data_IF_955304338157
#
_entry.id   IF_955304338157
#
_cell.length_a   1.000
_cell.length_b   1.000
_cell.length_c   1.000
_cell.angle_alpha   90.00
_cell.angle_beta   90.00
_cell.angle_gamma   90.00
#
_symmetry.space_group_name_H-M   'P 1'
#
loop_
_entity.id
_entity.type
_entity.pdbx_description
1 polymer ?
#
# COMPACT_ATOMS: atom_id res chain seq x y z
N UNK A 1 68.53 -8.73 -36.82
CA UNK A 1 68.25 -8.64 -35.30
C UNK A 1 66.63 -7.81 -35.68
N UNK A 2 65.99 -8.33 -34.83
CA UNK A 2 64.58 -8.13 -34.80
C UNK A 2 63.83 -6.87 -34.72
N UNK A 3 63.24 -6.13 -35.31
CA UNK A 3 62.55 -5.14 -35.24
C UNK A 3 60.83 -5.56 -34.74
N UNK A 4 61.22 -4.57 -33.02
CA UNK A 4 59.57 -4.79 -32.19
C UNK A 4 59.30 -3.72 -32.42
N UNK A 5 57.87 -4.21 -33.05
CA UNK A 5 56.12 -3.54 -33.38
C UNK A 5 56.15 -3.59 -31.82
N UNK A 6 55.58 -2.53 -31.36
CA UNK A 6 54.93 -2.15 -29.95
C UNK A 6 53.37 -1.98 -30.37
N UNK A 7 52.70 -2.90 -30.03
CA UNK A 7 51.18 -2.68 -29.98
C UNK A 7 51.08 -1.63 -28.83
N UNK A 8 50.90 -1.05 -28.73
CA UNK A 8 49.58 0.18 -27.83
C UNK A 8 47.98 -1.04 -28.31
N UNK A 9 47.70 -1.52 -27.08
CA UNK A 9 46.40 -1.96 -27.02
C UNK A 9 45.50 -0.50 -26.24
N UNK A 10 44.79 0.45 -27.09
CA UNK A 10 44.05 1.11 -26.00
C UNK A 10 42.96 -0.01 -26.02
N UNK A 11 42.77 -0.10 -24.43
CA UNK A 11 41.60 -0.49 -23.67
C UNK A 11 40.13 0.55 -23.44
N UNK A 12 39.35 1.02 -24.57
CA UNK A 12 38.54 1.67 -24.34
C UNK A 12 37.61 1.29 -23.03
N UNK A 13 37.79 1.90 -22.02
CA UNK A 13 37.03 1.93 -20.87
C UNK A 13 35.47 2.02 -21.03
N UNK A 14 34.79 1.46 -21.89
CA UNK A 14 33.17 2.17 -21.82
C UNK A 14 32.45 1.90 -20.53
N UNK A 15 33.16 2.62 -19.24
CA UNK A 15 31.63 3.38 -18.51
C UNK A 15 30.54 3.30 -18.92
N UNK A 16 30.21 2.30 -18.99
CA UNK A 16 28.37 2.00 -19.37
C UNK A 16 28.00 2.99 -17.88
N UNK A 17 27.84 3.83 -18.03
CA UNK A 17 27.10 4.52 -17.06
C UNK A 17 25.73 4.31 -17.26
N UNK A 18 25.15 2.75 -17.50
CA UNK A 18 23.92 2.82 -17.89
C UNK A 18 23.15 2.62 -16.66
N UNK A 19 22.40 3.96 -16.26
CA UNK A 19 21.35 4.03 -15.54
C UNK A 19 20.73 2.56 -14.77
N UNK A 20 20.52 2.63 -13.73
CA UNK A 20 19.61 1.06 -13.22
C UNK A 20 18.21 1.12 -13.91
N UNK A 21 17.75 0.55 -14.92
CA UNK A 21 16.16 0.35 -15.30
C UNK A 21 14.88 0.33 -14.09
N UNK A 22 14.12 0.97 -14.37
CA UNK A 22 13.42 1.21 -13.62
C UNK A 22 12.66 -0.04 -13.44
N UNK A 23 12.61 -1.11 -12.14
CA UNK A 23 12.18 -3.05 -12.04
C UNK A 23 12.23 -2.83 -10.91
N UNK A 24 10.91 -4.20 -10.18
CA UNK A 24 11.28 -4.52 -9.30
C UNK A 24 12.63 -5.67 -8.70
N UNK A 25 13.87 -5.04 -7.56
CA UNK A 25 14.86 -5.83 -7.41
C UNK A 25 14.78 -6.75 -6.00
N UNK A 26 15.65 -7.58 -6.26
CA UNK A 26 16.13 -8.16 -4.74
C UNK A 26 17.06 -7.47 -4.22
N UNK A 27 17.41 -8.05 -3.37
CA UNK A 27 18.45 -7.83 -2.26
C UNK A 27 20.10 -7.63 -3.00
N UNK A 28 20.13 -8.68 -3.82
CA UNK A 28 21.50 -8.94 -4.91
C UNK A 28 21.22 -7.47 -6.18
N UNK A 29 20.11 -6.61 -6.24
CA UNK A 29 19.94 -6.05 -7.35
C UNK A 29 19.60 -6.81 -8.48
N UNK A 30 19.13 -7.63 -8.20
CA UNK A 30 18.76 -8.25 -9.92
C UNK A 30 17.46 -8.60 -9.89
N UNK A 31 16.96 -7.70 -11.39
CA UNK A 31 15.04 -7.62 -11.19
C UNK A 31 14.56 -9.08 -11.22
N UNK A 32 13.31 -8.42 -11.10
CA UNK A 32 12.64 -9.53 -10.91
C UNK A 32 11.31 -9.11 -11.05
N UNK A 33 10.50 -10.09 -11.21
CA UNK A 33 9.31 -9.69 -12.00
C UNK A 33 8.13 -9.39 -10.94
N UNK A 34 8.07 -9.23 -10.15
CA UNK A 34 7.30 -8.78 -8.64
C UNK A 34 7.78 -9.15 -7.75
N UNK A 35 7.52 -8.69 -5.94
CA UNK A 35 8.09 -9.12 -4.76
C UNK A 35 7.08 -8.54 -3.96
N UNK A 36 6.80 -9.64 -3.17
CA UNK A 36 5.93 -8.82 -1.61
C UNK A 36 6.88 -8.97 -0.43
N UNK A 37 7.09 -7.78 -0.22
CA UNK A 37 7.85 -7.04 1.52
C UNK A 37 6.71 -7.04 2.65
N UNK A 38 6.96 -7.88 3.90
CA UNK A 38 6.52 -7.49 4.92
C UNK A 38 7.08 -7.25 5.99
N UNK A 39 7.10 -5.88 6.17
CA UNK A 39 7.89 -5.07 7.55
C UNK A 39 7.31 -5.56 8.64
N UNK A 40 8.11 -5.86 9.77
CA UNK A 40 7.35 -6.99 10.88
C UNK A 40 7.05 -5.44 12.00
N UNK A 41 6.11 -5.17 13.09
CA UNK A 41 6.26 -4.50 14.05
C UNK A 41 6.85 -4.61 15.10
N UNK A 42 7.35 -3.50 15.64
CA UNK A 42 8.85 -3.24 16.68
C UNK A 42 8.03 -4.07 18.08
N UNK A 43 8.96 -5.08 18.46
CA UNK A 43 8.73 -5.83 19.21
C UNK A 43 10.05 -5.79 20.84
N UNK A 44 9.92 -4.89 21.33
CA UNK A 44 11.18 -4.32 21.86
C UNK A 44 11.72 -5.81 22.55
N UNK A 45 11.55 -6.51 22.82
CA UNK A 45 11.91 -7.73 23.46
C UNK A 45 12.81 -8.79 23.07
N UNK A 46 12.48 -8.86 21.48
CA UNK A 46 12.61 -9.72 20.59
C UNK A 46 14.14 -10.14 20.50
N UNK A 47 14.58 -11.36 20.94
CA UNK A 47 15.93 -12.22 20.13
C UNK A 47 16.37 -11.11 19.27
N UNK A 48 16.12 -11.10 17.60
CA UNK A 48 16.08 -10.49 16.66
C UNK A 48 16.28 -8.61 16.96
N UNK A 49 17.77 -8.25 16.53
CA UNK A 49 18.04 -6.62 17.31
C UNK A 49 16.93 -5.91 15.82
N UNK A 50 16.54 -6.64 14.76
CA UNK A 50 16.22 -5.70 13.63
C UNK A 50 14.49 -5.29 13.94
N UNK A 51 14.01 -6.89 14.75
CA UNK A 51 12.58 -6.86 15.13
C UNK A 51 12.69 -5.81 16.44
N UNK A 52 13.31 -5.44 17.21
CA UNK A 52 13.59 -4.74 18.14
C UNK A 52 14.24 -3.33 17.87
N UNK A 53 14.73 -3.09 16.74
CA UNK A 53 14.25 -1.80 16.23
C UNK A 53 12.99 -1.61 15.32
N UNK A 54 12.32 -2.39 14.52
CA UNK A 54 11.05 -2.50 14.13
C UNK A 54 11.79 -1.76 12.53
N UNK A 55 12.74 -2.53 12.18
CA UNK A 55 13.13 -2.39 11.39
C UNK A 55 13.39 -3.71 10.24
N UNK A 56 12.70 -5.03 10.80
CA UNK A 56 13.10 -6.31 10.26
C UNK A 56 11.94 -6.28 9.04
N UNK A 57 12.26 -7.10 8.04
CA UNK A 57 11.39 -7.24 6.96
C UNK A 57 11.44 -8.30 6.67
N UNK A 58 10.22 -9.78 6.31
CA UNK A 58 10.07 -10.51 5.38
C UNK A 58 10.02 -10.61 4.01
N UNK A 59 10.49 -11.23 3.18
CA UNK A 59 9.79 -11.13 1.32
C UNK A 59 9.70 -12.30 1.17
N UNK A 60 8.50 -11.97 -0.31
CA UNK A 60 8.42 -13.39 -1.27
C UNK A 60 8.49 -12.99 -2.55
N UNK A 61 9.46 -13.85 -3.43
CA UNK A 61 9.84 -13.49 -5.04
C UNK A 61 9.57 -14.92 -5.58
N UNK A 62 8.85 -14.69 -6.89
CA UNK A 62 8.77 -15.70 -7.89
C UNK A 62 9.86 -17.17 -7.56
N UNK A 63 11.19 -16.93 -7.89
CA UNK A 63 12.34 -17.60 -7.92
C UNK A 63 12.65 -18.75 -6.03
N UNK A 64 11.65 -18.06 -5.54
CA UNK A 64 11.65 -18.48 -3.93
C UNK A 64 10.31 -18.74 -3.10
N UNK A 65 8.93 -18.39 -3.93
CA UNK A 65 7.93 -18.93 -3.24
C UNK A 65 7.34 -20.24 -2.79
N UNK A 66 8.51 -21.29 -3.11
CA UNK A 66 7.97 -22.71 -2.72
C UNK A 66 8.89 -22.71 -1.06
N UNK A 67 9.67 -21.95 -1.28
CA UNK A 67 10.38 -22.26 -0.09
C UNK A 67 9.69 -20.67 1.08
N UNK A 68 8.72 -20.47 0.81
CA UNK A 68 7.80 -19.30 1.81
C UNK A 68 8.69 -17.87 1.77
N UNK A 69 8.23 -17.31 2.81
CA UNK A 69 8.60 -16.47 3.59
C UNK A 69 10.15 -16.10 3.77
N UNK A 70 11.18 -15.25 3.46
CA UNK A 70 12.30 -15.57 3.74
C UNK A 70 12.22 -13.99 4.89
N UNK A 71 13.20 -13.94 5.86
CA UNK A 71 13.47 -13.40 6.60
C UNK A 71 14.97 -12.43 6.33
N UNK A 72 15.10 -10.96 5.92
CA UNK A 72 15.94 -10.63 5.78
C UNK A 72 17.13 -10.34 6.72
N UNK A 73 18.20 -10.05 6.35
CA UNK A 73 19.31 -9.88 6.95
C UNK A 73 19.88 -8.50 7.31
N UNK A 74 18.89 -7.80 6.42
CA UNK A 74 18.80 -5.80 6.11
C UNK A 74 17.61 -5.21 7.12
N UNK A 75 18.21 -4.40 7.23
CA UNK A 75 16.93 -3.28 7.70
C UNK A 75 16.44 -3.09 6.42
N UNK A 76 15.10 -2.88 6.92
CA UNK A 76 14.46 -2.26 5.62
C UNK A 76 14.26 -1.02 5.33
N UNK A 77 15.17 0.26 5.96
CA UNK A 77 15.98 1.14 6.12
C UNK A 77 17.17 1.38 5.49
N UNK A 78 17.79 0.07 4.64
CA UNK A 78 18.93 -0.08 3.94
C UNK A 78 18.80 0.10 3.09
N UNK A 79 19.60 0.71 2.20
CA UNK A 79 19.73 1.33 1.03
C UNK A 79 19.72 -0.01 -0.05
N UNK A 80 20.31 -0.93 0.28
CA UNK A 80 20.50 -2.34 0.15
C UNK A 80 19.47 -3.20 0.20
N UNK A 81 18.74 -3.31 1.02
CA UNK A 81 17.04 -3.94 1.40
C UNK A 81 16.31 -3.78 -0.20
N UNK A 82 15.57 -4.96 -0.55
CA UNK A 82 14.51 -4.99 -1.63
C UNK A 82 13.75 -3.38 -2.11
N UNK A 83 14.09 -2.66 -0.98
CA UNK A 83 12.38 -1.57 -1.24
C UNK A 83 13.77 -0.57 -1.67
N UNK A 84 14.86 -0.52 -1.30
CA UNK A 84 16.30 0.38 -1.21
C UNK A 84 16.73 0.20 -2.77
N UNK A 85 17.09 -1.07 -3.32
CA UNK A 85 17.14 -1.57 -4.46
C UNK A 85 16.44 -1.08 -5.45
N UNK A 86 15.14 -1.09 -5.14
CA UNK A 86 13.83 -1.23 -6.09
C UNK A 86 13.75 0.51 -6.15
N UNK A 87 13.77 1.53 -5.24
CA UNK A 87 13.69 2.71 -5.27
C UNK A 87 15.05 3.92 -5.52
N UNK A 88 15.78 2.81 -5.89
CA UNK A 88 17.22 3.40 -6.31
C UNK A 88 17.07 4.69 -7.31
N UNK A 89 16.47 4.03 -8.30
CA UNK A 89 16.44 4.80 -9.33
C UNK A 89 15.53 6.20 -9.30
N UNK A 90 15.14 6.35 -8.27
CA UNK A 90 14.69 7.72 -7.94
C UNK A 90 15.19 8.75 -7.46
N UNK A 91 16.46 8.25 -6.74
CA UNK A 91 17.58 9.04 -5.96
C UNK A 91 19.03 9.59 -7.43
N UNK A 92 18.84 8.42 -8.27
CA UNK A 92 20.32 9.22 -9.82
C UNK A 92 19.50 10.11 -10.23
N UNK A 93 20.14 10.86 -10.61
CA UNK A 93 20.56 12.18 -11.66
C UNK A 93 20.05 12.18 -13.19
N UNK A 94 19.46 10.37 -13.78
CA UNK A 94 18.45 10.71 -14.81
C UNK A 94 16.99 11.16 -14.81
N UNK A 95 17.01 12.27 -15.63
CA UNK A 95 15.77 12.53 -15.95
C UNK A 95 15.00 12.41 -16.98
N UNK A 96 15.27 10.92 -17.62
CA UNK A 96 14.51 10.42 -18.51
C UNK A 96 13.88 9.35 -17.93
N UNK A 97 13.53 9.13 -17.03
CA UNK A 97 12.78 8.51 -15.99
C UNK A 97 11.50 9.49 -15.87
N UNK A 98 10.49 8.52 -15.85
CA UNK A 98 8.81 8.94 -15.48
C UNK A 98 8.95 8.47 -13.84
N UNK A 99 8.35 9.64 -12.84
CA UNK A 99 8.67 9.24 -11.30
C UNK A 99 7.16 9.80 -11.31
N UNK A 100 6.54 9.08 -10.28
CA UNK A 100 5.35 9.14 -9.64
C UNK A 100 5.28 8.83 -8.37
N UNK A 101 5.16 9.62 -7.50
CA UNK A 101 4.77 9.19 -6.10
C UNK A 101 3.51 9.94 -5.17
N UNK A 102 2.92 9.07 -4.77
CA UNK A 102 1.13 9.27 -4.11
C UNK A 102 1.35 9.08 -2.78
N UNK A 103 1.30 10.09 -1.47
CA UNK A 103 0.73 9.24 -0.71
C UNK A 103 -0.03 10.65 -0.09
N UNK A 104 -1.06 9.76 0.78
CA UNK A 104 -2.31 10.83 1.60
C UNK A 104 -1.42 10.89 2.97
N UNK A 105 -0.34 10.57 3.39
CA UNK A 105 0.73 11.07 4.03
C UNK A 105 1.78 11.68 3.86
N UNK A 106 1.91 12.58 2.94
CA UNK A 106 3.10 12.32 2.50
C UNK A 106 4.55 12.99 3.49
N UNK A 107 5.68 12.56 3.03
CA UNK A 107 6.84 12.85 3.38
C UNK A 107 7.62 13.77 3.67
N UNK A 108 7.11 15.09 4.75
CA UNK A 108 7.64 16.01 5.39
C UNK A 108 6.59 17.23 5.10
N UNK A 109 5.07 17.60 5.27
CA UNK A 109 5.39 19.25 5.52
C UNK A 109 5.53 19.09 6.98
N UNK A 110 6.15 19.19 7.70
CA UNK A 110 6.32 19.58 9.36
C UNK A 110 4.79 20.53 9.63
N UNK A 111 4.17 20.16 10.64
CA UNK A 111 3.11 20.34 11.17
C UNK A 111 1.50 20.31 10.48
N UNK A 112 1.09 19.07 10.09
CA UNK A 112 -0.42 18.89 10.58
C UNK A 112 -0.60 17.28 11.65
N UNK A 113 -1.35 18.03 12.42
CA UNK A 113 -1.80 17.21 13.27
C UNK A 113 -2.27 16.17 13.46
N UNK A 114 -2.48 14.65 13.67
CA UNK A 114 -3.23 13.48 13.16
C UNK A 114 -4.80 14.26 12.87
N UNK A 115 -5.06 13.60 11.90
CA UNK A 115 -6.59 14.04 11.57
C UNK A 115 -7.72 13.90 13.00
N UNK A 116 -7.28 12.80 13.75
CA UNK A 116 -8.17 12.32 14.94
C UNK A 116 -8.25 13.80 15.89
N UNK A 117 -6.63 14.38 16.45
CA UNK A 117 -6.38 15.24 17.36
C UNK A 117 -7.16 16.46 16.45
N UNK A 118 -7.22 16.93 15.78
CA UNK A 118 -7.89 18.18 14.44
C UNK A 118 -9.53 17.87 14.51
N UNK A 119 -9.97 16.81 14.33
CA UNK A 119 -11.50 16.35 14.52
C UNK A 119 -11.86 16.70 16.33
N UNK A 120 -10.79 15.95 16.91
CA UNK A 120 -11.19 16.62 18.56
C UNK A 120 -11.10 17.65 18.79
N UNK A 121 -10.24 18.16 18.31
CA UNK A 121 -10.16 19.90 18.55
C UNK A 121 -11.41 20.64 18.10
N UNK A 122 -12.17 20.48 17.02
CA UNK A 122 -12.72 21.26 16.68
C UNK A 122 -14.50 20.86 17.27
N UNK A 123 -14.59 19.69 17.29
CA UNK A 123 -15.86 19.08 18.51
C UNK A 123 -15.53 19.77 19.86
N UNK A 124 -14.77 20.08 19.91
CA UNK A 124 -14.44 20.29 21.67
C UNK A 124 -14.81 21.86 21.60
N UNK A 125 -14.44 22.82 20.10
CA UNK A 125 -14.84 24.11 19.90
C UNK A 125 -16.06 24.35 19.91
N UNK A 126 -17.20 23.16 18.72
CA UNK A 126 -18.54 23.38 18.87
C UNK A 126 -18.98 23.11 19.94
N UNK A 127 -18.71 22.02 21.33
CA UNK A 127 -19.57 22.07 22.00
C UNK A 127 -19.61 23.28 23.06
N UNK A 128 -18.64 24.10 23.11
CA UNK A 128 -18.22 25.56 23.38
C UNK A 128 -19.29 26.64 23.30
N UNK A 129 -20.12 25.96 22.48
CA UNK A 129 -21.00 27.09 21.99
C UNK A 129 -22.21 27.08 22.11
N UNK A 130 -22.77 26.01 23.36
CA UNK A 130 -24.10 25.19 23.15
C UNK A 130 -24.39 25.11 24.63
N UNK A 131 -24.80 25.74 25.14
CA UNK A 131 -25.65 25.70 26.76
C UNK A 131 -26.64 24.19 26.34
N UNK A 132 -26.50 23.63 27.27
CA UNK A 132 -27.45 22.40 27.87
C UNK A 132 -28.68 22.32 28.14
N UNK A 133 -29.48 21.84 26.81
CA UNK A 133 -30.65 21.33 27.44
C UNK A 133 -30.78 19.95 27.97
N UNK A 134 -30.89 19.63 29.14
CA UNK A 134 -31.01 18.75 29.53
C UNK A 134 -32.06 17.26 29.39
N UNK A 135 -31.92 16.18 28.74
CA UNK A 135 -32.96 15.50 29.12
C UNK A 135 -31.87 13.88 29.34
N UNK A 136 -32.10 13.32 30.21
CA UNK A 136 -31.49 12.20 30.85
C UNK A 136 -32.01 10.89 29.31
N UNK A 137 -30.82 9.94 29.04
CA UNK A 137 -30.47 8.95 28.56
C UNK A 137 -28.84 8.35 28.83
N UNK A 138 -29.04 7.26 29.90
CA UNK A 138 -27.99 7.13 29.81
C UNK A 138 -26.99 6.22 28.84
N UNK A 139 -26.24 6.73 28.16
CA UNK A 139 -25.32 6.42 26.83
C UNK A 139 -24.43 5.82 27.38
N UNK A 140 -23.81 5.03 26.74
CA UNK A 140 -22.40 4.52 27.01
C UNK A 140 -21.34 5.65 26.78
N UNK A 141 -20.46 5.53 27.56
CA UNK A 141 -19.14 6.73 27.39
C UNK A 141 -18.22 6.18 27.34
N UNK A 142 -17.41 6.35 26.19
CA UNK A 142 -16.15 5.92 25.94
C UNK A 142 -14.82 7.39 25.79
N UNK A 143 -13.34 7.32 26.34
CA UNK A 143 -12.50 7.51 26.58
C UNK A 143 -11.72 7.87 24.78
N UNK A 144 -11.22 9.16 24.30
CA UNK A 144 -10.78 10.01 23.21
C UNK A 144 -9.57 10.70 24.19
N UNK A 145 -8.14 10.17 24.03
CA UNK A 145 -7.37 11.46 24.77
C UNK A 145 -7.43 11.31 26.11
N UNK A 146 -7.63 12.46 26.85
CA UNK A 146 -7.94 13.11 28.26
C UNK A 146 -9.81 13.26 28.24
N UNK A 147 -10.66 12.93 27.40
CA UNK A 147 -12.08 13.12 27.46
C UNK A 147 -12.56 12.33 27.28
N UNK A 148 -14.32 11.98 27.89
CA UNK A 148 -15.22 11.40 27.52
C UNK A 148 -16.41 11.67 27.25
N UNK A 149 -16.52 10.97 26.01
CA UNK A 149 -17.47 11.39 24.73
C UNK A 149 -18.92 10.35 24.82
N UNK A 150 -20.06 10.33 24.79
CA UNK A 150 -21.40 9.65 24.73
C UNK A 150 -21.87 9.31 22.96
N UNK A 151 -23.10 8.19 22.95
CA UNK A 151 -23.15 7.72 22.23
C UNK A 151 -23.87 8.63 20.89
N UNK A 152 -24.53 10.02 21.54
CA UNK A 152 -25.17 10.73 20.45
C UNK A 152 -24.25 11.71 20.03
N UNK A 153 -23.12 11.78 21.08
CA UNK A 153 -21.34 12.49 20.24
C UNK A 153 -21.02 11.66 19.28
N UNK A 154 -20.82 10.55 19.35
CA UNK A 154 -20.53 9.59 18.18
C UNK A 154 -20.87 9.79 16.76
N UNK A 155 -22.34 9.80 16.63
CA UNK A 155 -23.79 10.00 15.69
C UNK A 155 -23.51 11.33 15.38
N UNK A 156 -23.46 12.44 16.03
CA UNK A 156 -22.97 14.43 15.83
C UNK A 156 -21.48 14.11 14.80
N UNK A 157 -20.36 13.59 15.81
CA UNK A 157 -19.35 13.23 15.22
C UNK A 157 -19.35 12.53 13.84
N UNK A 158 -19.73 11.48 13.80
CA UNK A 158 -19.72 10.93 12.37
C UNK A 158 -20.31 11.91 11.19
N UNK A 159 -21.18 12.43 11.50
CA UNK A 159 -22.01 13.06 10.60
C UNK A 159 -21.04 14.87 10.23
N UNK A 160 -20.30 15.22 11.75
CA UNK A 160 -19.79 16.37 11.52
C UNK A 160 -18.54 15.80 10.50
N UNK A 161 -17.94 14.77 11.10
CA UNK A 161 -16.75 14.12 10.38
C UNK A 161 -16.97 14.04 8.73
N UNK A 162 -18.05 13.27 8.25
CA UNK A 162 -18.32 13.48 6.86
C UNK A 162 -18.28 14.79 6.21
N UNK A 163 -19.12 15.47 7.06
CA UNK A 163 -18.90 16.92 6.34
C UNK A 163 -17.72 17.73 6.65
N UNK A 164 -16.90 17.66 7.14
CA UNK A 164 -15.21 18.00 7.80
C UNK A 164 -14.88 17.24 6.53
N UNK A 165 -14.61 15.94 6.98
CA UNK A 165 -13.90 15.25 5.01
C UNK A 165 -14.50 15.36 3.46
N UNK A 166 -15.54 15.64 3.80
CA UNK A 166 -15.67 16.25 2.02
C UNK A 166 -15.25 17.60 1.87
N UNK A 167 -15.13 18.62 3.09
CA UNK A 167 -14.28 19.83 2.85
C UNK A 167 -12.63 19.54 3.40
N UNK A 168 -11.69 18.23 3.40
CA UNK A 168 -10.44 18.16 4.01
C UNK A 168 -10.05 17.02 3.30
N UNK A 169 -10.77 16.30 2.74
CA UNK A 169 -10.06 15.31 2.12
C UNK A 169 -10.32 14.66 0.93
N UNK A 170 -9.80 15.71 -0.08
CA UNK A 170 -9.72 15.48 -1.38
C UNK A 170 -9.00 14.58 -1.99
N UNK A 171 -8.27 13.35 -1.74
CA UNK A 171 -7.52 12.45 -1.76
C UNK A 171 -7.77 11.32 -1.33
N UNK A 172 -7.80 10.19 -2.10
CA UNK A 172 -8.21 8.80 -1.60
C UNK A 172 -7.34 8.23 -0.96
N UNK A 173 -7.39 7.14 0.37
CA UNK A 173 -6.42 6.86 0.96
C UNK A 173 -5.33 5.78 0.30
N UNK A 174 -4.70 6.25 -0.61
CA UNK A 174 -3.73 5.68 -1.19
C UNK A 174 -2.26 6.14 -1.67
N UNK A 175 -1.27 4.94 -1.49
CA UNK A 175 0.14 5.31 -1.45
C UNK A 175 0.89 4.38 -2.02
N UNK A 176 1.42 5.01 -3.39
CA UNK A 176 2.64 4.00 -3.78
C UNK A 176 3.61 4.80 -4.85
N UNK A 177 4.51 4.00 -5.37
CA UNK A 177 5.54 4.58 -6.67
C UNK A 177 5.60 3.96 -7.87
N UNK A 178 5.43 5.28 -8.77
CA UNK A 178 5.71 4.31 -10.36
C UNK A 178 7.11 5.10 -10.75
N UNK A 179 7.97 4.19 -11.11
CA UNK A 179 9.16 4.49 -12.12
C UNK A 179 8.90 3.63 -12.90
N UNK A 180 9.31 4.59 -14.63
CA UNK A 180 9.49 4.03 -15.63
C UNK A 180 10.66 4.57 -16.57
N UNK A 181 10.97 3.62 -17.18
CA UNK A 181 11.72 4.21 -18.65
C UNK A 181 11.17 4.05 -20.27
N UNK A 182 12.19 4.11 -20.84
CA UNK A 182 11.37 4.02 -22.55
C UNK A 182 10.45 2.52 -22.35
N UNK A 183 10.88 1.61 -22.19
CA UNK A 183 10.86 -0.06 -22.23
C UNK A 183 10.44 -0.35 -20.80
N UNK A 184 10.52 -0.54 -19.80
CA UNK A 184 10.00 -0.83 -18.55
C UNK A 184 9.58 0.30 -17.48
N UNK A 185 8.72 -0.26 -16.32
CA UNK A 185 8.35 0.42 -15.68
C UNK A 185 8.17 -0.40 -13.90
N UNK A 186 7.90 -0.10 -12.73
CA UNK A 186 7.62 -0.48 -12.25
C UNK A 186 6.13 0.14 -11.15
N UNK A 187 5.70 -0.86 -10.69
CA UNK A 187 4.45 -0.28 -9.50
C UNK A 187 4.41 -0.72 -8.32
N UNK A 188 4.58 -0.10 -7.14
CA UNK A 188 5.05 -0.31 -6.02
C UNK A 188 4.01 0.24 -5.01
N UNK A 189 2.71 -0.54 -4.73
CA UNK A 189 1.68 -0.51 -3.70
C UNK A 189 2.47 -0.41 -2.70
N UNK A 190 2.26 -0.01 -1.37
CA UNK A 190 2.30 -0.73 -0.27
C UNK A 190 1.42 1.03 0.79
N UNK A 191 1.86 0.64 2.65
CA UNK A 191 0.92 1.10 3.32
C UNK A 191 1.68 1.72 4.10
N UNK A 192 3.05 1.92 3.75
CA UNK A 192 3.49 2.94 5.12
C UNK A 192 3.47 4.76 4.81
N UNK A 193 2.93 5.18 5.50
CA UNK A 193 3.20 7.00 5.77
C UNK A 193 4.25 7.75 5.44
N UNK A 194 4.30 8.69 5.15
CA UNK A 194 5.44 9.62 5.25
C UNK A 194 6.64 8.83 4.46
N UNK A 195 6.30 7.96 3.34
CA UNK A 195 7.60 7.73 2.32
C UNK A 195 7.05 7.54 0.77
N UNK A 196 8.35 7.82 0.17
CA UNK A 196 9.45 7.16 0.41
C UNK A 196 9.94 8.65 0.63
N UNK A 197 11.25 8.92 1.01
CA UNK A 197 11.84 10.36 0.91
C UNK A 197 12.05 10.92 -0.68
N UNK A 198 11.67 12.28 -0.64
CA UNK A 198 11.59 12.93 -2.16
C UNK A 198 12.42 13.54 -2.89
N UNK A 199 13.42 13.30 -3.71
CA UNK A 199 14.27 13.44 -4.50
C UNK A 199 14.10 15.09 -3.99
N UNK A 200 15.78 15.48 -3.56
CA UNK A 200 15.72 16.78 -3.26
C UNK A 200 17.22 17.27 -4.07
N UNK A 201 17.05 18.75 -4.89
CA UNK A 201 18.25 18.80 -6.16
C UNK A 201 18.54 19.57 -5.73
N UNK A 202 19.72 20.06 -5.46
CA UNK A 202 20.70 20.93 -4.69
C UNK A 202 21.44 21.22 -5.57
N UNK A 203 21.89 22.45 -6.20
CA UNK A 203 22.98 22.81 -7.29
C UNK A 203 22.99 21.79 -8.22
N UNK A 204 21.77 21.12 -9.07
CA UNK A 204 21.75 20.32 -10.01
C UNK A 204 22.03 18.37 -9.40
N UNK A 205 22.36 18.22 -8.13
CA UNK A 205 22.55 17.06 -8.02
C UNK A 205 21.61 16.43 -6.92
N UNK A 206 21.32 15.30 -6.76
CA UNK A 206 20.20 14.84 -6.01
C UNK A 206 21.01 14.51 -4.63
N UNK A 207 20.49 15.04 -3.57
CA UNK A 207 21.26 14.95 -1.93
C UNK A 207 20.35 14.08 -1.40
N UNK A 208 19.25 13.59 -1.51
CA UNK A 208 18.16 12.81 -1.07
C UNK A 208 18.49 11.61 -1.43
N UNK A 209 18.71 10.34 -0.83
CA UNK A 209 18.91 8.43 -0.65
C UNK A 209 17.70 8.09 -0.41
N UNK A 210 17.37 6.54 -0.34
CA UNK A 210 16.23 6.17 0.35
C UNK A 210 16.71 6.29 2.10
N UNK A 211 15.46 6.35 2.78
CA UNK A 211 15.45 5.87 3.82
C UNK A 211 14.33 5.51 4.39
N UNK A 212 13.89 4.97 5.31
CA UNK A 212 12.52 4.46 5.61
C UNK A 212 11.90 5.15 7.06
N UNK A 213 10.93 5.55 6.96
CA UNK A 213 10.30 6.59 7.98
C UNK A 213 10.04 6.31 9.14
N UNK A 214 10.63 6.83 10.51
CA UNK A 214 10.37 6.51 12.18
C UNK A 214 9.00 6.31 12.56
N UNK A 215 7.96 6.75 11.92
CA UNK A 215 6.84 6.88 12.03
C UNK A 215 6.46 4.97 11.48
N UNK A 216 6.75 4.89 10.15
CA UNK A 216 7.04 3.35 10.00
C UNK A 216 7.40 2.13 10.75
N UNK A 217 8.39 2.71 11.75
CA UNK A 217 8.59 1.79 12.34
C UNK A 217 7.69 0.78 13.57
N UNK A 218 7.33 1.43 13.85
CA UNK A 218 6.21 0.91 14.95
C UNK A 218 5.43 -0.26 14.53
N UNK A 219 4.75 -0.59 13.71
CA UNK A 219 3.53 -1.29 12.90
C UNK A 219 3.70 -2.02 11.97
N UNK A 220 3.34 -3.15 11.72
CA UNK A 220 3.78 -4.53 10.24
C UNK A 220 3.30 -3.41 9.25
N UNK A 221 3.82 -3.40 8.05
CA UNK A 221 3.43 -3.05 6.82
C UNK A 221 3.55 -3.71 5.56
N UNK A 222 2.92 -3.85 4.61
CA UNK A 222 2.91 -4.18 3.70
C UNK A 222 3.36 -3.71 2.55
N UNK A 223 4.20 -4.35 0.94
CA UNK A 223 4.24 -3.92 0.09
C UNK A 223 4.06 -4.79 -1.41
N UNK A 224 3.65 -4.33 -2.44
CA UNK A 224 3.53 -5.22 -3.34
C UNK A 224 4.12 -4.30 -4.65
N UNK A 225 5.56 -4.93 -4.85
CA UNK A 225 6.45 -4.48 -6.23
C UNK A 225 5.95 -5.25 -7.74
N UNK A 226 5.07 -4.78 -8.97
CA UNK A 226 4.90 -5.46 -10.26
C UNK A 226 5.76 -4.67 -10.88
N UNK A 227 6.99 -5.77 -11.88
CA UNK A 227 7.60 -4.74 -12.60
C UNK A 227 6.11 -4.75 -14.06
N UNK A 228 6.39 -4.45 -14.87
CA UNK A 228 5.89 -3.81 -16.41
C UNK A 228 6.07 -3.00 -17.37
N UNK A 229 5.62 -3.70 -18.43
CA UNK A 229 6.10 -2.61 -19.25
C UNK A 229 5.38 -1.31 -19.54
N UNK A 230 6.46 -0.22 -19.81
CA UNK A 230 5.65 1.34 -19.69
C UNK A 230 4.46 1.15 -20.36
N UNK A 231 3.48 1.10 -21.38
CA UNK A 231 2.64 1.09 -21.67
C UNK A 231 1.46 0.50 -20.74
N UNK A 232 1.61 -0.50 -19.93
CA UNK A 232 0.99 -0.67 -18.76
C UNK A 232 0.79 -0.06 -17.89
N UNK A 233 1.66 1.61 -17.65
CA UNK A 233 1.12 2.39 -17.06
C UNK A 233 0.17 3.22 -17.06
N UNK A 234 -0.44 3.23 -18.50
CA UNK A 234 -1.63 3.60 -18.87
C UNK A 234 -2.71 3.31 -18.26
N UNK A 235 -3.10 1.42 -18.40
CA UNK A 235 -3.86 0.81 -17.44
C UNK A 235 -4.00 1.25 -15.92
N UNK A 236 -2.56 1.18 -15.37
CA UNK A 236 -2.51 1.87 -13.90
C UNK A 236 -3.12 2.72 -13.63
N UNK A 237 -2.73 4.21 -14.60
CA UNK A 237 -2.96 5.45 -13.93
C UNK A 237 -4.55 5.51 -14.33
N UNK A 238 -5.53 4.47 -15.39
CA UNK A 238 -6.41 4.24 -15.21
C UNK A 238 -7.30 4.28 -13.42
N UNK A 239 -6.42 3.42 -13.02
CA UNK A 239 -6.58 3.18 -11.57
C UNK A 239 -6.44 4.44 -11.01
N UNK A 240 -5.40 4.39 -10.93
CA UNK A 240 -5.07 5.87 -9.91
C UNK A 240 -5.92 6.54 -10.39
N UNK A 241 -6.79 7.27 -11.45
CA UNK A 241 -7.90 8.38 -11.81
C UNK A 241 -9.05 7.82 -10.87
N UNK A 242 -9.35 6.28 -10.25
CA UNK A 242 -10.50 5.85 -9.37
C UNK A 242 -9.37 6.38 -7.81
N UNK A 243 -8.24 5.59 -7.80
CA UNK A 243 -8.06 6.14 -6.71
C UNK A 243 -8.17 7.62 -5.65
N UNK A 244 -8.03 8.15 -6.68
CA UNK A 244 -7.92 9.65 -6.34
C UNK A 244 -6.79 10.46 -5.78
N UNK A 245 -5.60 10.07 -6.09
CA UNK A 245 -4.27 9.76 -5.10
C UNK A 245 -3.73 11.31 -5.03
N UNK A 246 -3.16 11.95 -3.77
CA UNK A 246 -2.67 13.02 -3.62
C UNK A 246 -1.07 12.68 -4.12
N UNK A 247 -1.18 13.11 -5.22
CA UNK A 247 0.35 12.93 -5.63
C UNK A 247 1.36 14.22 -4.92
N UNK A 248 2.61 13.64 -4.57
CA UNK A 248 3.36 14.08 -3.72
C UNK A 248 4.99 14.40 -4.63
N UNK A 249 5.27 14.03 -5.77
CA UNK A 249 6.23 13.88 -6.76
C UNK A 249 5.45 13.65 -7.94
N UNK A 250 5.79 13.89 -9.02
CA UNK A 250 6.02 13.87 -10.23
C UNK A 250 6.79 14.53 -11.26
N UNK A 251 7.29 13.86 -12.07
CA UNK A 251 7.94 14.09 -13.56
C UNK A 251 7.86 12.88 -14.36
N UNK A 252 7.70 13.69 -15.55
CA UNK A 252 7.34 13.13 -16.93
C UNK A 252 7.86 13.62 -17.60
N UNK A 253 8.98 12.53 -18.76
CA UNK A 253 9.74 13.23 -19.62
C UNK A 253 8.39 13.70 -20.93
N UNK A 254 9.04 14.91 -21.93
CA UNK A 254 8.18 15.07 -22.42
C UNK A 254 7.60 14.05 -23.77
N UNK A 255 8.82 13.02 -24.31
CA UNK A 255 8.10 12.09 -24.77
C UNK A 255 6.84 11.34 -24.18
N UNK A 256 6.99 10.95 -23.40
CA UNK A 256 6.29 10.31 -22.25
C UNK A 256 4.68 10.53 -22.09
N UNK A 257 4.67 12.31 -22.46
CA UNK A 257 3.30 13.20 -22.60
C UNK A 257 2.29 12.46 -23.43
N UNK A 258 2.67 12.24 -24.79
CA UNK A 258 1.32 12.21 -26.04
C UNK A 258 1.53 9.59 -25.90
N UNK A 259 2.41 9.62 -24.94
CA UNK A 259 2.84 7.97 -24.86
C UNK A 259 1.44 7.25 -23.88
N UNK A 260 1.50 8.24 -23.09
CA UNK A 260 0.68 7.47 -21.52
C UNK A 260 -0.06 9.00 -21.22
N UNK A 261 -1.64 8.95 -22.28
CA UNK A 261 -2.18 10.04 -22.04
C UNK A 261 -3.21 10.27 -20.59
N UNK A 262 -3.10 8.81 -20.50
CA UNK A 262 -4.11 8.20 -18.50
C UNK A 262 -2.89 8.75 -17.45
N UNK A 263 -1.55 8.70 -17.67
CA UNK A 263 -1.17 9.36 -16.65
C UNK A 263 -0.98 10.34 -16.56
N UNK A 264 -0.60 11.29 -17.99
CA UNK A 264 -0.49 12.83 -17.84
C UNK A 264 -2.24 13.38 -17.22
N UNK A 265 -3.20 12.83 -17.38
CA UNK A 265 -4.65 12.85 -16.99
C UNK A 265 -4.10 13.08 -15.32
N UNK A 266 -3.65 11.79 -14.73
CA UNK A 266 -3.23 11.68 -13.77
C UNK A 266 -2.64 12.79 -12.36
N UNK A 267 -1.69 12.98 -13.82
CA UNK A 267 -0.75 14.46 -13.01
C UNK A 267 -1.33 15.46 -13.48
N UNK A 268 -2.23 15.86 -13.94
CA UNK A 268 -3.12 17.09 -14.20
C UNK A 268 -4.14 17.04 -13.27
N UNK A 269 -4.46 15.91 -12.10
CA UNK A 269 -5.46 16.08 -11.09
C UNK A 269 -6.91 15.55 -11.69
N UNK A 270 -6.55 14.58 -12.78
CA UNK A 270 -8.06 14.58 -13.26
C UNK A 270 -8.76 13.45 -12.45
N UNK A 271 -9.78 12.84 -12.54
CA UNK A 271 -10.60 12.51 -11.82
C UNK A 271 -11.65 11.44 -12.72
N UNK A 272 -12.34 10.56 -12.36
CA UNK A 272 -13.61 10.03 -13.28
C UNK A 272 -15.26 11.39 -12.48
N UNK A 273 -15.82 11.49 -13.16
CA UNK A 273 -16.48 12.48 -13.17
C UNK A 273 -18.15 11.29 -13.52
N UNK A 274 -17.90 10.32 -14.13
CA UNK A 274 -19.23 9.50 -14.31
C UNK A 274 -19.25 8.10 -13.79
N UNK A 275 -20.33 7.48 -13.67
CA UNK A 275 -20.22 6.02 -13.10
C UNK A 275 -19.56 5.07 -14.10
N UNK A 276 -19.69 4.06 -13.79
CA UNK A 276 -19.61 3.24 -12.41
C UNK A 276 -18.48 3.75 -11.53
N UNK A 277 -18.26 4.01 -10.23
CA UNK A 277 -17.30 4.56 -9.30
C UNK A 277 -16.57 3.51 -9.07
N UNK A 278 -16.08 3.24 -9.35
CA UNK A 278 -15.06 1.64 -9.37
C UNK A 278 -14.90 1.14 -10.69
N UNK A 279 -13.69 0.84 -11.11
CA UNK A 279 -12.98 0.03 -12.13
C UNK A 279 -12.23 -1.25 -11.88
N UNK A 280 -12.20 -2.30 -12.70
CA UNK A 280 -11.05 -3.60 -12.83
C UNK A 280 -10.52 -3.60 -13.70
N UNK A 281 -9.32 -3.47 -13.45
CA UNK A 281 -8.41 -3.67 -14.52
C UNK A 281 -7.58 -4.94 -14.66
N UNK A 282 -7.25 -5.43 -15.69
CA UNK A 282 -6.16 -6.62 -15.90
C UNK A 282 -5.06 -6.17 -16.30
N UNK A 283 -3.74 -6.91 -15.76
CA UNK A 283 -2.55 -6.19 -16.41
C UNK A 283 -1.62 -7.27 -16.44
N UNK A 284 -0.56 -7.33 -16.79
CA UNK A 284 0.47 -8.38 -17.03
C UNK A 284 1.64 -7.71 -16.76
N UNK A 285 2.73 -8.56 -15.87
CA UNK A 285 4.21 -8.46 -15.65
C UNK A 285 5.24 -8.34 -16.63
N UNK A 286 6.27 -8.11 -16.59
CA UNK A 286 7.01 -8.22 -17.87
C UNK A 286 7.38 -9.52 -18.26
N UNK A 287 6.94 -11.02 -17.18
CA UNK A 287 6.86 -12.26 -17.56
C UNK A 287 5.66 -12.96 -18.16
N UNK A 288 4.69 -12.10 -18.23
CA UNK A 288 3.42 -12.51 -18.55
C UNK A 288 2.50 -13.00 -17.67
N UNK A 289 2.91 -12.51 -16.26
CA UNK A 289 1.55 -13.07 -14.70
C UNK A 289 0.76 -12.00 -15.04
N UNK A 290 -0.98 -12.22 -14.59
CA UNK A 290 -1.61 -11.74 -14.46
C UNK A 290 -2.33 -11.09 -13.53
N UNK A 291 -2.37 -10.43 -13.37
CA UNK A 291 -2.56 -9.60 -12.09
C UNK A 291 -4.32 -8.68 -12.72
N UNK A 292 -4.96 -8.38 -11.48
CA UNK A 292 -6.10 -7.69 -11.20
C UNK A 292 -6.61 -6.86 -10.16
N UNK A 293 -5.94 -5.47 -10.30
CA UNK A 293 -6.83 -4.48 -9.78
C UNK A 293 -7.67 -3.73 -9.62
N UNK A 294 -8.18 -3.80 -8.61
CA UNK A 294 -9.49 -2.99 -8.25
C UNK A 294 -9.64 -2.04 -7.32
N UNK A 295 -10.02 -1.10 -8.31
CA UNK A 295 -10.35 0.65 -7.59
C UNK A 295 -11.20 1.15 -7.74
N UNK A 296 -11.68 1.65 -6.02
CA UNK A 296 -12.78 2.49 -5.96
C UNK A 296 -12.61 4.08 -6.00
N UNK A 297 -13.50 5.05 -6.50
CA UNK A 297 -13.57 6.38 -5.83
C UNK A 297 -14.22 6.84 -4.54
N UNK A 298 -13.92 8.17 -4.74
CA UNK A 298 -15.01 8.50 -3.29
C UNK A 298 -16.47 8.36 -3.32
N UNK A 299 -17.37 8.38 -4.91
CA UNK A 299 -18.57 8.13 -4.59
C UNK A 299 -19.33 6.75 -5.07
N UNK A 300 -18.06 5.36 -4.59
CA UNK A 300 -18.68 4.35 -4.26
C UNK A 300 -19.06 3.97 -2.87
N UNK A 301 -18.68 4.66 -2.22
CA UNK A 301 -19.87 4.97 -0.94
C UNK A 301 -19.70 3.39 -0.29
N UNK A 302 -19.33 2.43 -0.64
CA UNK A 302 -19.04 1.03 0.52
C UNK A 302 -18.11 0.24 0.39
N UNK A 303 -17.76 -0.70 0.89
CA UNK A 303 -16.34 -1.40 1.53
C UNK A 303 -15.95 -1.64 0.27
N UNK A 304 -14.47 -1.76 0.15
CA UNK A 304 -14.04 -2.04 -0.86
C UNK A 304 -13.92 -3.73 -1.45
N UNK A 305 -13.78 -4.31 -0.37
CA UNK A 305 -13.27 -5.83 0.39
C UNK A 305 -14.58 -6.04 -0.03
N UNK A 306 -16.00 -6.09 0.57
CA UNK A 306 -17.40 -6.63 0.98
C UNK A 306 -18.14 -6.07 -0.33
N UNK A 307 -17.78 -4.68 -1.14
CA UNK A 307 -18.33 -4.38 -1.83
C UNK A 307 -18.33 -4.58 -3.52
N UNK A 308 -16.98 -4.87 -3.38
CA UNK A 308 -16.48 -5.35 -4.81
C UNK A 308 -15.48 -6.60 -5.03
N UNK A 309 -14.18 -6.63 -4.33
CA UNK A 309 -13.40 -7.60 -4.44
C UNK A 309 -14.21 -9.10 -4.44
N UNK A 310 -14.52 -9.44 -3.22
CA UNK A 310 -15.44 -10.96 -2.81
C UNK A 310 -16.35 -10.89 -3.82
N UNK A 311 -16.97 -10.19 -4.23
CA UNK A 311 -17.92 -9.86 -5.25
C UNK A 311 -17.80 -10.44 -6.67
N UNK A 312 -16.42 -9.93 -7.00
CA UNK A 312 -16.10 -10.17 -8.24
C UNK A 312 -15.35 -11.10 -8.24
N UNK A 313 -14.39 -11.59 -7.05
CA UNK A 313 -13.78 -12.89 -6.94
C UNK A 313 -14.92 -14.15 -7.09
N UNK A 314 -16.21 -14.12 -6.69
CA UNK A 314 -16.91 -14.65 -5.93
C UNK A 314 -16.61 -15.52 -4.79
N UNK A 315 -15.43 -15.21 -3.95
CA UNK A 315 -15.02 -15.80 -2.97
C UNK A 315 -14.90 -15.12 -1.55
N UNK A 316 -15.54 -15.32 -0.22
CA UNK A 316 -15.41 -15.31 0.99
C UNK A 316 -13.96 -14.92 1.21
N UNK A 317 -13.51 -13.90 1.75
CA UNK A 317 -11.88 -13.58 1.99
C UNK A 317 -11.91 -13.11 3.22
N UNK A 318 -10.51 -13.29 3.63
CA UNK A 318 -10.01 -12.99 5.09
C UNK A 318 -8.96 -11.51 4.66
N UNK A 319 -9.24 -10.70 5.63
CA UNK A 319 -9.07 -9.62 5.21
C UNK A 319 -8.02 -8.43 6.19
N UNK A 320 -6.71 -8.26 6.51
CA UNK A 320 -5.99 -7.93 7.30
C UNK A 320 -6.04 -6.44 6.96
N UNK A 321 -6.50 -5.34 7.86
CA UNK A 321 -6.34 -4.27 7.75
C UNK A 321 -6.14 -3.64 9.23
N UNK A 322 -5.58 -2.14 8.72
CA UNK A 322 -5.76 -1.17 10.15
C UNK A 322 -6.80 -0.82 11.02
N UNK A 323 -7.06 -1.82 12.41
CA UNK A 323 -8.48 -1.48 13.03
C UNK A 323 -8.29 -0.30 14.48
N UNK A 324 -7.24 0.29 14.62
CA UNK A 324 -6.99 1.34 15.66
C UNK A 324 -7.76 2.58 15.06
N UNK A 325 -8.50 2.62 13.67
CA UNK A 325 -8.87 3.76 13.52
C UNK A 325 -10.62 4.08 13.98
N UNK A 326 -10.71 5.44 13.56
CA UNK A 326 -12.71 5.35 14.12
C UNK A 326 -13.20 4.88 13.38
N UNK A 327 -14.64 3.80 13.25
CA UNK A 327 -15.24 3.28 12.20
C UNK A 327 -14.81 2.52 12.02
N UNK A 328 -13.81 1.85 12.66
CA UNK A 328 -13.20 0.34 11.81
C UNK A 328 -14.65 -0.68 11.48
N UNK A 329 -14.65 -1.00 10.44
CA UNK A 329 -15.77 -1.82 10.14
C UNK A 329 -15.50 -3.74 10.73
N UNK A 330 -16.50 -4.13 11.28
CA UNK A 330 -16.64 -5.16 11.52
C UNK A 330 -16.84 -6.14 10.48
N UNK A 331 -16.92 -8.21 11.12
CA UNK A 331 -16.61 -8.72 9.76
C UNK A 331 -17.90 -8.72 8.77
N UNK A 332 -18.10 -8.80 7.52
CA UNK A 332 -19.64 -8.51 7.08
C UNK A 332 -20.16 -10.16 6.41
N UNK A 333 -20.76 -10.85 7.10
CA UNK A 333 -21.81 -12.03 7.03
C UNK A 333 -22.45 -11.89 6.41
N UNK A 334 -23.28 -10.90 6.02
CA UNK A 334 -24.78 -10.80 5.32
C UNK A 334 -25.14 -11.04 3.84
N UNK A 335 -23.72 -10.53 3.50
CA UNK A 335 -23.87 -10.64 1.97
C UNK A 335 -23.74 -11.79 1.30
N UNK A 336 -23.41 -12.35 0.08
CA UNK A 336 -23.66 -13.19 -0.70
C UNK A 336 -22.09 -14.39 -0.69
N UNK A 337 -21.28 -13.29 -0.34
CA UNK A 337 -19.37 -13.86 0.11
C UNK A 337 -18.81 -13.16 1.61
N UNK A 338 -18.71 -13.68 2.69
CA UNK A 338 -18.55 -12.79 3.62
C UNK A 338 -16.91 -12.39 3.87
N UNK A 339 -16.33 -11.47 3.87
CA UNK A 339 -15.34 -10.45 4.38
C UNK A 339 -15.44 -10.30 5.60
N UNK A 340 -13.90 -11.55 6.12
CA UNK A 340 -13.98 -11.56 8.03
C UNK A 340 -12.36 -10.39 8.22
N UNK A 341 -12.69 -10.35 9.03
CA UNK A 341 -11.31 -9.11 9.73
C UNK A 341 -10.34 -10.18 10.18
N UNK A 342 -9.13 -10.20 9.56
CA UNK A 342 -7.90 -11.25 10.58
C UNK A 342 -8.01 -10.34 11.66
N UNK A 343 -7.92 -11.36 12.91
CA UNK A 343 -7.59 -10.94 14.21
C UNK A 343 -6.27 -10.60 14.65
N UNK A 344 -5.41 -12.05 14.47
CA UNK A 344 -3.83 -12.73 14.77
C UNK A 344 -3.51 -12.90 13.45
N UNK A 345 -2.07 -12.41 13.67
CA UNK A 345 -0.92 -13.01 12.42
C UNK A 345 -0.05 -13.42 13.51
N UNK A 346 0.85 -14.88 12.82
CA UNK A 346 1.62 -15.60 13.51
C UNK A 346 2.93 -15.89 12.25
N UNK A 347 3.88 -15.53 12.59
CA UNK A 347 5.31 -15.82 11.62
C UNK A 347 5.96 -16.66 12.62
N UNK A 348 5.95 -17.78 11.93
CA UNK A 348 6.96 -18.44 12.61
C UNK A 348 8.39 -18.66 12.72
N UNK A 349 8.89 -17.83 11.23
CA UNK A 349 10.33 -17.69 10.84
C UNK A 349 10.59 -16.07 11.70
N UNK A 350 9.73 -15.68 12.17
CA UNK A 350 10.59 -14.64 12.70
C UNK A 350 9.69 -15.14 14.31
N UNK A 351 9.62 -16.21 14.81
CA UNK A 351 8.91 -16.57 16.23
C UNK A 351 8.59 -15.50 16.83
N UNK A 352 7.82 -14.77 16.37
CA UNK A 352 6.55 -13.73 16.51
C UNK A 352 5.05 -13.87 16.35
N UNK A 353 4.07 -13.42 17.01
CA UNK A 353 2.56 -13.36 16.57
C UNK A 353 1.97 -12.13 17.21
N UNK A 354 1.25 -11.41 15.95
CA UNK A 354 0.67 -10.22 17.05
C UNK A 354 -0.61 -10.19 16.68
N UNK A 355 -1.32 -9.42 16.97
CA UNK A 355 -2.78 -8.34 16.68
C UNK A 355 -2.90 -7.72 15.91
N UNK A 356 -3.83 -7.64 14.93
CA UNK A 356 -3.67 -6.58 13.60
C UNK A 356 -4.20 -5.12 14.29
N UNK A 357 -4.01 -4.77 15.30
CA UNK A 357 -3.76 -3.47 16.38
C UNK A 357 -2.25 -3.26 15.86
N UNK A 358 -1.48 -3.89 15.52
CA UNK A 358 0.02 -3.91 15.37
C UNK A 358 0.06 -4.02 14.47
N UNK A 359 -0.31 -3.61 13.22
CA UNK A 359 -0.25 -4.00 11.91
C UNK A 359 -1.07 -2.91 11.20
N UNK A 360 -0.04 -2.24 10.02
CA UNK A 360 -0.73 -1.26 9.16
C UNK A 360 -0.54 -1.66 7.62
N UNK A 361 -0.41 -3.11 7.57
CA UNK A 361 -0.86 -3.83 6.01
C UNK A 361 -2.10 -3.77 5.66
N UNK A 362 -2.17 -3.82 4.57
CA UNK A 362 -4.01 -4.13 3.72
C UNK A 362 -3.40 -5.10 3.00
N UNK A 363 -3.65 -6.37 3.36
CA UNK A 363 -3.97 -7.44 2.33
C UNK A 363 -5.13 -8.50 2.63
N UNK A 364 -5.70 -8.89 1.37
CA UNK A 364 -6.82 -10.38 1.93
C UNK A 364 -6.42 -11.52 0.90
N UNK A 365 -7.06 -12.48 1.53
CA UNK A 365 -6.86 -13.74 1.08
C UNK A 365 -8.13 -14.05 0.56
N UNK A 366 -8.46 -15.18 -0.86
CA UNK A 366 -9.81 -15.83 -0.70
C UNK A 366 -9.66 -16.99 0.58
N UNK A 367 -11.20 -17.40 0.87
CA UNK A 367 -11.00 -18.81 1.85
C UNK A 367 -11.09 -19.71 1.08
N UNK A 368 -10.10 -20.83 0.95
CA UNK A 368 -10.18 -21.90 -0.35
C UNK A 368 -11.10 -22.70 0.25
N UNK A 369 -11.78 -23.75 -0.47
CA UNK A 369 -12.82 -24.64 -0.27
C UNK A 369 -12.13 -25.35 0.92
N UNK A 370 -11.19 -25.98 1.22
CA UNK A 370 -10.56 -26.38 2.15
C UNK A 370 -11.52 -25.79 3.33
N UNK A 371 -11.36 -24.71 3.54
CA UNK A 371 -11.78 -23.65 4.57
C UNK A 371 -13.10 -24.00 5.23
N UNK A 372 -13.76 -24.24 4.40
CA UNK A 372 -15.44 -24.14 4.60
C UNK A 372 -15.42 -26.05 4.04
N UNK A 373 -16.22 -26.70 5.45
CA UNK A 373 -16.76 -27.79 5.45
C UNK A 373 -18.04 -27.55 3.89
N UNK A 374 -18.01 -27.35 3.01
CA UNK A 374 -18.92 -26.60 2.02
C UNK A 374 -18.61 -27.78 0.43
N UNK A 375 -19.49 -28.71 -0.10
CA UNK A 375 -19.71 -29.78 -1.10
C UNK A 375 -19.76 -28.35 -2.22
N UNK A 376 -19.66 -27.35 -2.43
CA UNK A 376 -20.31 -26.95 -3.15
C UNK A 376 -19.26 -26.37 -4.22
N UNK A 377 -18.61 -27.02 -5.73
CA UNK A 377 -17.26 -27.39 -6.50
C UNK A 377 -17.61 -25.36 -7.41
N UNK A 378 -17.86 -24.79 -6.98
CA UNK A 378 -17.68 -23.37 -7.65
C UNK A 378 -17.14 -22.26 -7.00
N UNK A 379 -15.50 -22.13 -7.57
CA UNK A 379 -14.33 -21.41 -7.02
C UNK A 379 -13.72 -21.34 -5.85
N UNK A 380 -12.67 -22.01 -6.21
CA UNK A 380 -11.60 -21.60 -4.72
C UNK A 380 -10.51 -21.18 -5.78
N UNK A 381 -10.64 -19.96 -6.47
CA UNK A 381 -9.08 -19.47 -6.63
C UNK A 381 -8.30 -18.97 -5.82
N UNK A 382 -7.29 -19.20 -5.69
CA UNK A 382 -6.47 -18.92 -4.91
C UNK A 382 -5.59 -17.54 -5.01
N UNK A 383 -6.79 -16.37 -4.23
CA UNK A 383 -6.62 -14.90 -4.50
C UNK A 383 -5.73 -14.38 -3.33
N UNK A 384 -4.52 -13.81 -3.70
CA UNK A 384 -3.85 -12.43 -2.88
C UNK A 384 -4.09 -11.33 -3.52
N UNK A 385 -4.60 -10.48 -2.61
CA UNK A 385 -4.52 -9.23 -2.72
C UNK A 385 -3.63 -8.06 -1.88
N UNK A 386 -2.96 -7.35 -2.00
CA UNK A 386 -2.37 -6.17 -1.53
C UNK A 386 -2.46 -5.19 -1.75
N UNK A 387 -3.34 -3.93 -1.00
CA UNK A 387 -3.65 -2.87 -1.45
C UNK A 387 -2.98 -1.63 0.02
N UNK A 388 -3.95 -0.38 -0.32
CA UNK A 388 -3.71 0.53 0.45
C UNK A 388 -4.70 1.11 1.67
N UNK A 389 -6.21 0.83 0.82
CA UNK A 389 -7.37 0.99 1.91
C UNK A 389 -7.43 0.27 2.93
N UNK A 390 -7.82 0.83 4.06
CA UNK A 390 -8.40 0.41 4.91
C UNK A 390 -10.23 0.05 4.88
N UNK A 391 -10.33 -0.94 5.71
CA UNK A 391 -11.73 -0.90 6.08
C UNK A 391 -12.44 -0.42 7.44
N UNK A 392 -12.86 0.54 7.10
CA UNK A 392 -13.20 1.44 8.16
C UNK A 392 -14.58 2.13 7.17
N UNK A 393 -15.52 3.01 8.10
CA UNK A 393 -16.25 3.79 7.22
C UNK A 393 -16.27 4.97 6.80
N UNK A 394 -15.30 5.21 7.35
CA UNK A 394 -14.58 7.06 6.85
C UNK A 394 -13.72 6.74 5.25
N UNK A 395 -13.44 5.54 4.77
CA UNK A 395 -13.00 5.03 3.88
C UNK A 395 -13.92 4.57 2.82
N UNK A 396 -14.98 4.57 2.85
CA UNK A 396 -16.57 3.97 2.21
C UNK A 396 -16.47 4.84 1.17
N UNK A 397 -16.12 6.52 1.05
CA UNK A 397 -16.40 7.48 0.65
C UNK A 397 -15.03 8.15 0.37
N UNK A 398 -13.81 7.38 0.16
CA UNK A 398 -12.80 7.93 -0.58
C UNK A 398 -12.25 6.91 -1.46
N UNK A 399 -11.48 7.82 -2.38
CA UNK A 399 -11.10 6.40 -3.54
C UNK A 399 -9.69 5.74 -2.83
N UNK A 400 -9.20 4.41 -3.63
CA UNK A 400 -8.21 3.67 -2.91
C UNK A 400 -8.61 1.92 -3.91
N UNK A 401 -7.48 1.23 -3.31
CA UNK A 401 -7.49 -0.08 -4.33
C UNK A 401 -7.00 -1.20 -3.66
N UNK A 402 -6.66 -2.27 -4.46
CA UNK A 402 -6.12 -3.29 -3.88
C UNK A 402 -5.82 -3.81 -5.20
N UNK A 403 -4.42 -4.49 -5.56
CA UNK A 403 -4.02 -5.20 -6.81
C UNK A 403 -3.92 -7.00 -6.18
N UNK A 404 -4.74 -7.61 -6.77
CA UNK A 404 -5.04 -9.28 -6.85
C UNK A 404 -4.12 -10.08 -8.10
N UNK A 405 -3.65 -11.19 -7.29
CA UNK A 405 -3.33 -12.23 -8.24
C UNK A 405 -3.19 -14.16 -7.88
N UNK A 406 -3.62 -14.67 -8.40
CA UNK A 406 -3.84 -16.06 -8.16
C UNK A 406 -3.09 -16.69 -8.13
N UNK A 407 -2.49 -18.05 -7.33
CA UNK A 407 -1.69 -18.44 -7.49
C UNK A 407 -1.64 -19.66 -5.89
N UNK A 408 -1.80 -20.77 -5.78
CA UNK A 408 -2.23 -21.99 -4.74
C UNK A 408 -0.44 -21.26 -4.07
N UNK A 409 0.28 -21.56 -4.13
CA UNK A 409 1.48 -21.54 -3.49
C UNK A 409 2.17 -20.14 -2.78
N UNK A 410 1.49 -19.19 -3.53
CA UNK A 410 1.25 -17.69 -3.00
C UNK A 410 0.44 -17.36 -2.09
N UNK A 411 -0.56 -18.00 -2.06
CA UNK A 411 -1.72 -18.09 -1.19
C UNK A 411 -1.93 -18.74 -0.16
N UNK A 412 -0.99 -19.84 -0.15
CA UNK A 412 -0.47 -20.43 1.07
C UNK A 412 0.41 -19.59 1.78
N UNK A 413 1.39 -18.94 1.38
CA UNK A 413 1.97 -18.13 2.12
C UNK A 413 1.42 -17.26 3.00
N UNK A 414 0.29 -16.85 2.53
CA UNK A 414 -0.55 -15.53 3.22
C UNK A 414 -0.92 -16.41 3.91
N UNK A 415 -2.01 -17.55 3.91
CA UNK A 415 -2.91 -17.76 4.70
C UNK A 415 -2.27 -18.38 5.75
N UNK A 416 -0.89 -19.15 6.10
CA UNK A 416 -0.44 -19.80 6.57
C UNK A 416 -0.06 -18.62 7.52
N UNK A 417 -0.22 -17.37 7.41
CA UNK A 417 0.09 -16.61 8.61
C UNK A 417 -1.21 -16.03 9.60
N UNK A 418 -2.22 -16.55 9.59
CA UNK A 418 -3.84 -16.34 9.81
C UNK A 418 -3.39 -17.67 10.87
N UNK A 419 -3.93 -16.84 12.07
CA UNK A 419 -3.78 -17.50 13.61
C UNK A 419 -5.16 -17.35 14.27
N UNK A 420 -6.08 -16.19 13.85
CA UNK A 420 -7.67 -16.11 14.37
C UNK A 420 -7.76 -14.87 13.36
N UNK A 421 -9.39 -15.04 13.25
CA UNK A 421 -10.31 -14.23 12.52
C UNK A 421 -11.68 -13.73 13.61
N UNK A 422 -11.34 -12.70 13.26
CA UNK A 422 -13.05 -12.27 13.69
C UNK A 422 -14.34 -13.28 13.14
N UNK A 423 -15.13 -13.61 14.77
CA UNK A 423 -16.56 -14.48 13.92
C UNK A 423 -17.41 -13.44 13.80
N UNK A 424 -18.59 -13.83 12.76
CA UNK A 424 -19.58 -13.36 12.44
C UNK A 424 -20.63 -13.77 13.75
N UNK A 425 -21.03 -12.89 14.06
CA UNK A 425 -22.20 -12.94 15.04
C UNK A 425 -23.46 -12.93 14.54
#
# INVERSE_FOLDING_TARGET
MCAYIVFLVFTIFVTDCTGLTPQCRNEKGEPVDWFYVYKLPREKNHLNPLVRRGVAYMHLTPSKLRGGWIMSDLAISDPRSMVGKTLSPLYQQDRNIISLIYNDQPPATENQPDILQSVADMYSKSKRGQMKQAGVKKYKKFKLGDKYYDDYDLAEMCKMHSKFMKTRVESGHTKGVILGDKFTSLWLVHSVPRFPPLPDIMNGLNVSGYDYPSTGMKYGQSFLCVSVQTSTLNQIATQLKYNEPLLVYTHIPQEFETELPNLVDVVRNKTIDASPWYHIESFETLVGRKFLSFAKSAMFNDDLYSGLVAEVLQSDLLVESWTNGPGTLDSECSRNFQVRNIERLKFPIAKMSFTSHNDHSKWAVAVAHKMHNSQDTKVADYWVCVGDINRALPQESRGGGTVCTSGPILWGNFAHLIESVQTCN
#
